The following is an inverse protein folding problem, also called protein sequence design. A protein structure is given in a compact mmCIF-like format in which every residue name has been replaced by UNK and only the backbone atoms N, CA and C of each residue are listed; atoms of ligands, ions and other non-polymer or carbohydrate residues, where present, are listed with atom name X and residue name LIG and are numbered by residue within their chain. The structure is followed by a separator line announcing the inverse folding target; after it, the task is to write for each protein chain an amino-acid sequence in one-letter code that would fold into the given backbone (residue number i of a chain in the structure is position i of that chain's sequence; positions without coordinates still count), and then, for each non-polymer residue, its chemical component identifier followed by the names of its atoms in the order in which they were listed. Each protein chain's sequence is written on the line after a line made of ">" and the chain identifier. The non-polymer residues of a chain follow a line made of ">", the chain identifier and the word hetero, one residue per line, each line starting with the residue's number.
data_IF_592434575461
#
_entry.id   IF_592434575461
#
_cell.length_a   1.000
_cell.length_b   1.000
_cell.length_c   1.000
_cell.angle_alpha   90.00
_cell.angle_beta   90.00
_cell.angle_gamma   90.00
#
_symmetry.space_group_name_H-M   'P 1'
#
loop_
_entity.id
_entity.type
_entity.pdbx_description
1 polymer ?
#
# COMPACT_ATOMS: atom_id res chain seq x y z
N UNK A 1 -10.39 -17.98 -6.72
CA UNK A 1 -9.68 -16.66 -6.34
C UNK A 1 -8.27 -16.37 -7.01
N UNK A 2 -7.83 -16.68 -8.48
CA UNK A 2 -6.44 -16.21 -8.36
C UNK A 2 -5.76 -15.40 -8.60
N UNK A 3 -5.43 -15.05 -6.62
CA UNK A 3 -5.43 -14.02 -6.24
C UNK A 3 -4.12 -12.84 -7.76
N UNK A 4 -4.31 -12.27 -7.86
CA UNK A 4 -3.38 -11.22 -8.30
C UNK A 4 -2.01 -10.89 -7.65
N UNK A 5 -0.86 -11.37 -7.90
CA UNK A 5 0.24 -11.05 -6.71
C UNK A 5 0.60 -9.39 -7.12
N UNK A 6 0.91 -8.79 -5.82
CA UNK A 6 1.32 -7.29 -6.30
C UNK A 6 3.39 -7.50 -7.34
N UNK A 7 3.00 -7.15 -8.56
CA UNK A 7 4.49 -7.29 -8.87
C UNK A 7 5.45 -6.32 -8.32
N UNK A 8 4.95 -5.32 -7.70
CA UNK A 8 6.18 -4.25 -6.60
C UNK A 8 6.45 -5.02 -5.27
N UNK A 9 5.78 -5.60 -4.76
CA UNK A 9 6.20 -6.60 -3.70
C UNK A 9 7.18 -7.80 -4.17
N UNK A 10 6.82 -8.72 -5.41
CA UNK A 10 7.83 -10.03 -6.26
C UNK A 10 9.30 -9.00 -6.62
N UNK A 11 9.19 -7.82 -7.52
CA UNK A 11 9.89 -7.15 -7.48
C UNK A 11 11.03 -6.71 -6.24
N UNK A 12 10.41 -6.37 -5.12
CA UNK A 12 11.22 -5.87 -4.00
C UNK A 12 12.03 -6.90 -3.30
N UNK A 13 11.31 -8.39 -3.25
CA UNK A 13 12.56 -9.22 -2.92
C UNK A 13 13.60 -9.49 -3.02
N UNK A 14 13.95 -9.30 -4.47
CA UNK A 14 15.43 -9.81 -4.44
C UNK A 14 16.10 -8.40 -4.15
N UNK A 15 15.67 -7.41 -4.38
CA UNK A 15 16.23 -5.91 -3.65
C UNK A 15 16.61 -5.99 -2.42
N UNK A 16 16.15 -6.93 -1.40
CA UNK A 16 15.62 -7.24 0.56
C UNK A 16 16.62 -8.16 0.91
N UNK A 17 16.80 -8.92 -0.21
CA UNK A 17 17.99 -10.36 -0.18
C UNK A 17 19.07 -10.23 0.57
N UNK A 18 19.58 -10.68 1.85
CA UNK A 18 18.90 -11.69 2.64
C UNK A 18 17.87 -11.50 3.49
N UNK A 19 17.37 -10.19 3.93
CA UNK A 19 16.70 -10.36 4.67
C UNK A 19 14.98 -10.05 4.47
N UNK A 20 13.96 -10.28 4.67
CA UNK A 20 13.09 -10.11 4.59
C UNK A 20 12.35 -8.66 4.67
N UNK A 21 11.23 -8.73 3.95
CA UNK A 21 10.64 -7.24 3.86
C UNK A 21 10.20 -6.29 5.08
N UNK A 22 9.92 -7.47 6.11
CA UNK A 22 9.43 -6.73 7.42
C UNK A 22 10.81 -6.23 8.30
N UNK A 23 11.84 -6.72 7.82
CA UNK A 23 13.34 -6.26 8.63
C UNK A 23 13.77 -5.16 7.80
N UNK A 24 14.19 -5.83 6.44
CA UNK A 24 14.54 -4.63 5.25
C UNK A 24 13.78 -4.05 4.55
N UNK A 25 12.61 -3.35 4.79
CA UNK A 25 11.74 -2.75 3.70
C UNK A 25 12.44 -1.85 2.53
N UNK A 26 12.31 -1.88 1.52
CA UNK A 26 12.94 -0.98 0.47
C UNK A 26 11.89 -0.91 -0.44
N UNK A 27 10.47 -0.60 -0.03
CA UNK A 27 9.39 -0.17 -0.65
C UNK A 27 8.68 0.06 0.27
N UNK A 28 7.89 0.98 0.24
CA UNK A 28 6.37 1.68 0.95
C UNK A 28 5.35 1.83 -0.19
N UNK A 29 3.82 1.78 0.14
CA UNK A 29 2.68 2.17 -0.18
C UNK A 29 2.07 3.40 0.17
N UNK A 30 1.48 4.14 -0.84
CA UNK A 30 0.59 5.12 0.22
C UNK A 30 -0.37 5.20 -0.63
N UNK A 31 -1.62 5.77 0.19
CA UNK A 31 -3.07 6.17 -0.26
C UNK A 31 -3.53 7.10 0.12
N UNK A 32 -4.29 7.85 -0.64
CA UNK A 32 -4.78 9.37 -0.45
C UNK A 32 -5.87 9.31 -0.26
N UNK A 33 -6.79 9.21 0.94
CA UNK A 33 -8.03 9.10 1.08
C UNK A 33 -8.84 10.26 0.34
N UNK A 34 -9.92 9.84 -0.63
CA UNK A 34 -10.86 10.75 -0.89
C UNK A 34 -11.63 11.62 0.01
N UNK A 35 -11.21 13.08 -0.07
CA UNK A 35 -12.04 13.52 1.16
C UNK A 35 -13.43 13.90 0.63
N UNK A 36 -14.35 14.17 1.43
CA UNK A 36 -14.35 13.51 2.98
C UNK A 36 -14.94 11.81 2.90
N UNK A 37 -13.78 11.13 3.61
CA UNK A 37 -13.78 9.70 3.98
C UNK A 37 -14.07 9.16 3.29
N UNK A 38 -13.75 9.21 1.89
CA UNK A 38 -14.03 8.18 0.92
C UNK A 38 -12.97 7.00 0.95
N UNK A 39 -12.81 5.75 0.69
CA UNK A 39 -12.62 5.06 0.26
C UNK A 39 -12.59 4.75 -1.59
N UNK A 40 -11.82 4.15 -2.40
CA UNK A 40 -12.18 3.61 -3.54
C UNK A 40 -11.84 2.65 -3.90
N UNK A 41 -12.28 2.09 -4.86
CA UNK A 41 -12.15 0.49 -4.84
C UNK A 41 -10.75 0.21 -5.20
N UNK A 42 -9.72 1.47 -5.96
CA UNK A 42 -8.69 0.67 -6.60
C UNK A 42 -7.60 1.05 -5.20
N UNK A 43 -7.76 2.15 -4.11
CA UNK A 43 -7.42 1.73 -2.61
C UNK A 43 -7.20 0.62 -1.77
N UNK A 44 -8.27 -0.04 -2.21
CA UNK A 44 -9.05 -1.07 -1.41
C UNK A 44 -8.18 -2.22 -2.43
N UNK A 45 -7.99 -2.53 -3.25
CA UNK A 45 -6.87 -3.50 -4.06
C UNK A 45 -5.92 -3.64 -3.74
N UNK A 46 -5.01 -1.97 -2.84
CA UNK A 46 -3.98 -1.81 -2.71
C UNK A 46 -3.94 -2.36 -1.44
N UNK A 47 -4.33 -2.12 -0.13
CA UNK A 47 -4.52 -2.87 0.61
C UNK A 47 -4.84 -4.57 0.67
N UNK A 48 -5.60 -4.93 0.06
CA UNK A 48 -5.49 -6.54 -0.28
C UNK A 48 -4.46 -6.98 -0.70
N UNK A 49 -3.38 -6.27 -1.42
CA UNK A 49 -2.80 -6.62 -2.63
C UNK A 49 -1.09 -7.07 -1.52
N UNK A 50 -0.95 -5.45 -0.76
CA UNK A 50 -0.49 -5.23 0.05
C UNK A 50 0.14 -5.75 1.70
N UNK A 51 -1.15 -6.35 1.93
CA UNK A 51 -0.79 -6.62 3.54
C UNK A 51 -0.54 -7.89 3.41
N UNK A 52 0.37 -8.14 4.65
CA UNK A 52 0.77 -9.24 5.01
C UNK A 52 2.10 -9.52 4.30
N UNK A 53 2.48 -8.49 4.16
CA UNK A 53 3.80 -8.84 3.49
C UNK A 53 4.94 -8.07 4.16
N UNK A 54 4.66 -7.20 5.81
CA UNK A 54 5.45 -6.43 6.20
C UNK A 54 6.15 -5.17 5.92
N UNK A 55 5.47 -4.34 4.31
CA UNK A 55 5.98 -3.09 4.05
C UNK A 55 4.81 -2.32 4.26
N UNK A 56 5.60 -1.18 5.27
CA UNK A 56 4.95 0.08 5.29
C UNK A 56 3.73 0.42 4.47
N UNK A 57 3.07 1.13 5.19
CA UNK A 57 1.87 2.04 4.28
C UNK A 57 1.85 2.74 4.74
N UNK A 58 1.62 3.70 4.28
CA UNK A 58 1.25 5.25 4.67
C UNK A 58 -0.37 5.46 4.11
N UNK A 59 -1.02 6.01 5.38
CA UNK A 59 -2.61 6.30 4.92
C UNK A 59 -2.12 7.85 4.91
N UNK A 60 -2.89 9.09 4.00
CA UNK A 60 -3.21 10.26 4.21
C UNK A 60 -4.27 10.81 3.22
N UNK A 61 -4.60 11.69 4.13
CA UNK A 61 -6.13 12.67 3.41
C UNK A 61 -5.73 14.25 3.38
N UNK A 62 -6.27 14.78 2.04
CA UNK A 62 -6.37 15.98 2.33
C UNK A 62 -7.41 16.99 2.49
N UNK A 63 -7.72 16.93 3.86
CA UNK A 63 -9.21 17.56 4.15
C UNK A 63 -9.20 18.85 3.70
N UNK A 64 -9.85 19.62 2.93
CA UNK A 64 -9.93 21.00 2.39
C UNK A 64 -11.59 21.98 3.50
N UNK A 65 -11.08 22.55 4.35
CA UNK A 65 -11.71 23.30 5.01
C UNK A 65 -12.55 23.91 4.33
N UNK A 66 -14.19 23.36 4.69
CA UNK A 66 -15.54 24.66 4.33
C UNK A 66 -15.66 24.08 2.95
N UNK A 67 -14.86 23.33 2.11
CA UNK A 67 -15.06 22.12 0.95
C UNK A 67 -16.14 21.45 1.25
N UNK A 68 -17.67 21.66 0.70
CA UNK A 68 -18.83 20.69 0.73
C UNK A 68 -18.95 19.45 0.27
#
# INVERSE_FOLDING_TARGET
>A
MHGRRCAIIEMSRPIADPQPLRERPVVSFGFTVVSPLHWTEPGLEMFLQTSGHGVPMMINSEPTAGAA
#
